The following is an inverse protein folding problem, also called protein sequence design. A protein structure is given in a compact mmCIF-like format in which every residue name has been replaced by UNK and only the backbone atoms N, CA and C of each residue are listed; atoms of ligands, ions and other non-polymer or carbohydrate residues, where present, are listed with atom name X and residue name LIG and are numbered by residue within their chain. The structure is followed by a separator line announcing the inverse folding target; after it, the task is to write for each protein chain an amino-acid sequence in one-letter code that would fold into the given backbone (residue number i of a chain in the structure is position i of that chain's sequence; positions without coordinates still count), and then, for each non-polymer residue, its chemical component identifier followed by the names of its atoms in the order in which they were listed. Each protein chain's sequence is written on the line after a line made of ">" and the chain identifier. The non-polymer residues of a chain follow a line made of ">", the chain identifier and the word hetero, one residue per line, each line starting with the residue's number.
data_IF_538212653822
#
_entry.id   IF_538212653822
#
_cell.length_a   1.000
_cell.length_b   1.000
_cell.length_c   1.000
_cell.angle_alpha   90.00
_cell.angle_beta   90.00
_cell.angle_gamma   90.00
#
_symmetry.space_group_name_H-M   'P 1'
#
loop_
_entity.id
_entity.type
_entity.pdbx_description
1 polymer ?
#
# COMPACT_ATOMS: atom_id res chain seq x y z
N UNK A 1 -1.36 128.96 73.99
CA UNK A 1 -0.91 128.35 75.07
C UNK A 1 1.05 128.97 75.60
N UNK A 2 1.04 130.40 76.06
CA UNK A 2 1.89 131.42 75.99
C UNK A 2 2.02 132.34 77.26
N UNK A 3 2.38 131.61 78.15
CA UNK A 3 2.35 132.10 79.32
C UNK A 3 3.67 131.58 80.12
N UNK A 4 4.71 130.96 79.35
CA UNK A 4 5.81 131.07 79.60
C UNK A 4 6.99 132.35 79.47
N UNK A 5 8.19 132.72 79.91
CA UNK A 5 8.70 133.63 79.14
C UNK A 5 9.63 133.15 78.24
N UNK A 6 10.23 133.78 77.00
CA UNK A 6 11.32 133.70 75.87
C UNK A 6 12.15 132.77 76.40
N UNK A 7 12.43 133.26 77.43
CA UNK A 7 14.18 132.82 78.02
C UNK A 7 13.97 131.69 78.41
N UNK A 8 12.60 131.35 79.40
CA UNK A 8 12.45 130.11 79.64
C UNK A 8 12.30 128.83 78.60
N UNK A 9 11.78 129.13 77.84
CA UNK A 9 11.02 128.80 76.14
C UNK A 9 12.44 128.53 75.48
N UNK A 10 13.25 129.52 75.51
CA UNK A 10 14.57 129.22 74.54
C UNK A 10 15.66 128.27 74.78
N UNK A 11 15.74 128.69 76.54
CA UNK A 11 16.38 127.50 77.50
C UNK A 11 16.43 126.19 77.46
N UNK A 12 14.66 125.69 77.86
CA UNK A 12 13.80 124.28 77.67
C UNK A 12 14.27 123.56 75.94
N UNK A 13 14.11 124.75 75.19
CA UNK A 13 14.50 124.11 73.96
C UNK A 13 15.87 123.86 73.63
N UNK A 14 16.91 124.63 73.81
CA UNK A 14 18.10 124.19 74.05
C UNK A 14 18.57 123.28 74.51
N UNK A 15 18.56 122.91 75.86
CA UNK A 15 18.49 121.91 76.57
C UNK A 15 17.86 120.57 76.19
N UNK A 16 16.90 120.35 75.81
CA UNK A 16 15.72 119.78 75.28
C UNK A 16 16.53 118.81 73.48
N UNK A 17 17.26 119.72 73.06
CA UNK A 17 17.97 119.60 71.71
C UNK A 17 19.59 118.91 72.44
N UNK A 18 19.99 119.59 73.24
CA UNK A 18 20.94 119.24 74.31
C UNK A 18 21.30 117.60 74.21
N UNK A 19 20.00 117.14 75.10
CA UNK A 19 19.44 116.47 75.44
C UNK A 19 19.89 115.16 74.26
N UNK A 20 18.51 115.36 73.05
CA UNK A 20 18.87 114.80 71.84
C UNK A 20 19.40 114.41 71.41
N UNK A 21 20.65 115.22 70.95
CA UNK A 21 21.81 115.70 70.08
C UNK A 21 22.97 114.57 70.84
N UNK A 22 22.76 114.14 72.01
CA UNK A 22 23.96 113.94 72.90
C UNK A 22 23.57 112.62 73.66
N UNK A 23 22.30 112.15 73.98
CA UNK A 23 22.04 110.89 75.09
C UNK A 23 22.02 109.95 73.76
N UNK A 24 23.71 109.17 74.44
CA UNK A 24 23.63 107.59 73.77
C UNK A 24 23.08 106.65 74.43
N UNK A 25 22.66 105.82 73.45
CA UNK A 25 21.97 104.00 73.96
C UNK A 25 22.47 103.58 75.14
N UNK A 26 21.49 103.03 76.41
CA UNK A 26 22.48 102.79 77.42
C UNK A 26 23.14 101.57 77.20
N UNK A 27 24.61 101.28 77.64
CA UNK A 27 25.29 100.21 77.29
C UNK A 27 26.40 99.51 77.85
N UNK A 28 26.57 98.35 78.63
CA UNK A 28 27.39 97.46 79.36
C UNK A 28 28.25 96.99 77.74
N UNK A 29 30.12 97.34 78.52
CA UNK A 29 31.00 96.86 77.49
C UNK A 29 30.43 97.46 75.66
N UNK A 30 30.37 96.51 75.02
CA UNK A 30 29.68 96.86 73.38
C UNK A 30 28.39 96.34 73.40
N UNK A 31 27.18 95.91 74.41
CA UNK A 31 26.03 95.70 74.39
C UNK A 31 25.11 96.92 74.58
N UNK A 32 24.21 97.20 73.67
CA UNK A 32 23.40 97.83 74.64
C UNK A 32 22.36 96.96 74.76
N UNK A 33 21.69 98.15 75.59
CA UNK A 33 20.48 97.63 76.57
C UNK A 33 19.27 97.88 75.79
N UNK A 34 18.94 96.83 75.13
CA UNK A 34 17.02 96.75 75.18
C UNK A 34 16.24 97.02 75.71
N UNK A 35 14.76 96.86 75.36
CA UNK A 35 13.47 97.04 76.22
C UNK A 35 13.72 95.54 77.29
N UNK A 36 13.81 94.73 76.60
CA UNK A 36 13.81 93.18 77.77
C UNK A 36 14.91 93.23 78.40
N UNK A 37 16.57 93.83 78.14
CA UNK A 37 17.11 93.58 78.85
C UNK A 37 17.17 94.87 80.43
N UNK A 38 16.43 95.85 80.11
CA UNK A 38 16.18 96.84 81.18
C UNK A 38 15.75 96.16 82.02
N UNK A 39 14.19 95.60 81.54
CA UNK A 39 12.67 94.72 82.21
C UNK A 39 13.89 93.47 82.98
N UNK A 40 14.63 92.82 82.50
CA UNK A 40 15.19 91.61 83.15
C UNK A 40 16.42 91.94 84.23
N UNK A 41 16.75 93.23 84.15
CA UNK A 41 18.19 94.05 85.05
C UNK A 41 17.05 94.41 86.34
N UNK A 42 15.88 95.15 85.76
CA UNK A 42 15.29 96.12 86.86
C UNK A 42 14.45 94.97 87.96
N UNK A 43 14.32 93.79 87.25
CA UNK A 43 13.36 92.71 87.73
C UNK A 43 14.59 91.67 88.75
N UNK A 44 15.61 91.89 88.29
CA UNK A 44 17.17 91.05 88.91
C UNK A 44 17.54 92.28 90.07
N UNK A 45 17.85 93.63 89.90
CA UNK A 45 17.64 94.39 91.31
C UNK A 45 16.79 94.38 91.79
N UNK A 46 15.57 94.68 91.56
CA UNK A 46 14.37 94.73 92.68
C UNK A 46 14.37 93.27 93.18
N UNK A 47 14.72 92.18 92.90
CA UNK A 47 14.50 90.67 93.53
C UNK A 47 15.80 90.92 94.45
N UNK A 48 16.99 91.39 94.28
CA UNK A 48 18.21 91.46 95.38
C UNK A 48 17.87 92.45 96.28
N UNK A 49 17.06 93.71 95.74
CA UNK A 49 16.62 94.39 97.28
C UNK A 49 15.55 93.81 97.98
N UNK A 50 14.32 93.28 97.61
CA UNK A 50 13.74 92.49 98.21
C UNK A 50 13.51 91.65 99.05
N UNK A 51 15.27 90.76 98.71
CA UNK A 51 15.98 89.37 99.15
C UNK A 51 17.14 89.90 100.52
N UNK A 52 17.04 91.35 100.76
CA UNK A 52 17.96 92.11 101.42
C UNK A 52 19.64 91.50 101.11
N UNK A 53 19.72 91.21 99.65
CA UNK A 53 21.31 91.52 98.65
C UNK A 53 21.33 92.42 98.37
N UNK A 54 22.96 92.97 97.98
CA UNK A 54 23.42 93.94 97.30
C UNK A 54 23.11 93.73 95.34
N UNK A 55 22.28 94.89 94.89
CA UNK A 55 22.43 94.59 93.46
C UNK A 55 24.06 94.87 92.59
N UNK A 56 23.94 93.37 92.07
CA UNK A 56 25.03 93.34 91.51
C UNK A 56 25.12 93.04 90.03
N UNK A 57 25.95 94.40 89.09
CA UNK A 57 25.07 94.59 87.91
C UNK A 57 25.90 93.78 86.98
N UNK A 58 27.44 92.86 87.52
CA UNK A 58 27.73 91.86 86.32
C UNK A 58 27.33 90.42 86.27
N UNK A 59 26.57 90.28 87.40
CA UNK A 59 26.37 89.17 87.46
C UNK A 59 24.66 89.13 86.90
N UNK A 60 24.12 90.21 87.53
CA UNK A 60 22.43 90.44 86.88
C UNK A 60 22.69 90.63 85.61
N UNK A 61 23.48 91.62 84.77
CA UNK A 61 23.65 90.80 83.34
C UNK A 61 23.93 90.10 82.51
N UNK A 62 24.51 89.01 83.73
CA UNK A 62 24.85 87.85 82.78
C UNK A 62 23.80 86.54 82.52
N UNK A 63 23.01 86.80 83.85
CA UNK A 63 22.18 85.68 84.37
C UNK A 63 20.76 86.18 82.85
N UNK A 64 20.96 87.78 82.74
CA UNK A 64 19.27 88.19 81.98
C UNK A 64 20.35 87.92 80.74
N UNK A 65 21.52 88.41 80.06
CA UNK A 65 22.69 87.88 78.74
C UNK A 65 22.00 86.10 78.58
N UNK A 66 22.13 85.21 79.62
CA UNK A 66 22.03 83.57 79.49
C UNK A 66 20.40 83.57 79.13
N UNK A 67 19.72 84.51 79.90
CA UNK A 67 18.41 84.11 79.70
C UNK A 67 17.64 84.26 78.16
N UNK A 68 18.27 85.55 77.72
CA UNK A 68 17.65 85.90 76.89
C UNK A 68 18.41 84.96 75.48
N UNK A 69 19.70 84.74 75.45
CA UNK A 69 20.19 83.72 74.46
C UNK A 69 19.67 82.27 74.69
N UNK A 70 18.90 81.90 75.17
CA UNK A 70 18.27 80.54 75.52
C UNK A 70 16.55 81.06 74.78
N UNK A 71 15.74 81.97 74.97
CA UNK A 71 14.73 82.09 74.42
C UNK A 71 14.99 82.50 73.21
N UNK A 72 16.18 83.30 72.50
CA UNK A 72 16.71 83.29 71.32
C UNK A 72 17.01 81.49 70.79
N UNK A 73 17.18 80.61 71.37
CA UNK A 73 17.95 79.31 71.24
C UNK A 73 16.09 78.58 70.75
N UNK A 74 15.54 78.53 71.78
CA UNK A 74 14.16 77.67 71.98
C UNK A 74 13.58 78.48 70.75
N UNK A 75 13.33 79.89 70.37
CA UNK A 75 12.69 80.77 69.49
C UNK A 75 13.33 79.80 68.08
N UNK A 76 14.13 79.98 67.92
CA UNK A 76 15.24 78.95 67.13
C UNK A 76 14.92 77.84 66.71
N UNK A 77 14.86 76.92 67.82
CA UNK A 77 14.85 75.81 67.39
C UNK A 77 12.97 75.52 67.51
N UNK A 78 12.06 76.08 68.01
CA UNK A 78 10.42 75.84 67.02
C UNK A 78 10.40 76.51 65.74
N UNK A 79 11.13 77.42 65.67
CA UNK A 79 11.25 77.96 63.87
C UNK A 79 11.74 76.58 63.17
N UNK A 80 12.84 75.88 63.23
CA UNK A 80 13.17 75.10 62.99
C UNK A 80 12.21 73.62 62.51
N UNK A 81 12.09 73.68 63.90
CA UNK A 81 11.00 72.16 64.31
C UNK A 81 9.55 72.68 63.10
N UNK A 82 8.96 73.51 62.74
CA UNK A 82 8.03 74.39 62.12
C UNK A 82 7.92 74.49 60.60
N UNK A 83 9.40 74.73 60.30
CA UNK A 83 10.02 74.45 58.85
C UNK A 83 10.66 73.80 58.24
N UNK A 84 11.16 72.96 59.15
CA UNK A 84 11.97 71.33 58.43
C UNK A 84 10.18 70.34 58.28
N UNK A 85 9.88 70.11 57.16
CA UNK A 85 8.97 69.12 56.67
C UNK A 85 9.36 67.66 57.14
N UNK A 86 9.35 66.98 58.18
CA UNK A 86 9.70 65.66 58.36
C UNK A 86 8.61 64.68 57.75
N UNK A 87 7.82 65.27 57.06
CA UNK A 87 6.73 64.16 55.91
C UNK A 87 7.36 63.77 54.58
N UNK A 88 7.89 64.88 53.90
CA UNK A 88 8.73 64.77 52.89
C UNK A 88 9.14 62.49 52.90
N UNK A 89 9.08 62.08 51.36
CA UNK A 89 10.06 61.11 50.67
C UNK A 89 11.54 61.40 51.18
N UNK A 90 11.98 60.66 51.33
CA UNK A 90 13.57 60.62 51.17
C UNK A 90 14.75 60.67 50.73
N UNK A 91 14.48 61.09 49.56
CA UNK A 91 15.08 61.60 48.31
C UNK A 91 16.35 62.61 49.14
N UNK A 92 17.86 62.20 49.15
CA UNK A 92 18.70 62.52 49.70
C UNK A 92 19.22 64.58 49.23
N UNK A 93 18.97 64.98 48.21
CA UNK A 93 19.30 66.17 47.77
C UNK A 93 18.19 67.21 48.00
N UNK A 94 16.83 66.77 48.23
CA UNK A 94 15.53 67.40 48.79
C UNK A 94 15.44 67.70 50.37
N UNK A 95 15.85 66.05 51.05
CA UNK A 95 15.75 66.74 52.06
C UNK A 95 16.80 66.69 52.82
N UNK A 96 18.23 67.29 51.98
CA UNK A 96 19.33 68.10 52.57
C UNK A 96 18.94 69.60 51.96
N UNK A 97 18.04 70.38 51.47
CA UNK A 97 18.14 71.23 50.70
C UNK A 97 16.57 71.82 51.49
N UNK A 98 16.05 70.94 52.00
CA UNK A 98 15.02 71.13 53.40
C UNK A 98 15.54 71.96 54.75
N UNK A 99 16.40 70.74 55.48
CA UNK A 99 17.27 71.04 56.24
C UNK A 99 18.10 72.61 56.00
N UNK A 100 18.52 72.63 54.94
CA UNK A 100 19.53 73.90 54.97
C UNK A 100 18.33 75.45 55.10
N UNK A 101 17.36 75.20 54.33
CA UNK A 101 16.54 76.33 54.13
C UNK A 101 16.36 76.09 55.77
N UNK A 102 15.41 75.32 56.79
CA UNK A 102 15.43 75.26 57.83
C UNK A 102 15.78 75.70 58.72
N UNK A 103 17.41 75.57 58.84
CA UNK A 103 18.47 75.39 59.13
C UNK A 103 19.35 77.48 59.28
N UNK A 104 18.88 77.86 58.00
CA UNK A 104 19.09 79.07 57.65
C UNK A 104 18.34 79.97 58.27
N UNK A 105 16.89 79.49 58.24
CA UNK A 105 15.72 80.34 59.02
C UNK A 105 16.12 80.49 59.93
N UNK A 106 15.77 79.05 60.99
CA UNK A 106 17.08 79.24 62.66
C UNK A 106 17.58 80.34 63.15
N UNK A 107 18.74 79.83 62.58
CA UNK A 107 19.91 81.12 62.51
C UNK A 107 19.79 82.35 62.27
N UNK A 108 18.74 82.23 61.22
CA UNK A 108 18.39 83.97 61.34
C UNK A 108 17.18 84.31 62.50
N UNK A 109 16.21 83.56 62.67
CA UNK A 109 15.96 83.95 64.21
C UNK A 109 16.21 83.83 65.19
N UNK A 110 17.73 83.37 65.76
CA UNK A 110 18.43 82.93 66.29
C UNK A 110 19.65 84.31 66.56
N UNK A 111 20.13 85.04 65.38
CA UNK A 111 20.95 86.49 65.05
C UNK A 111 20.32 87.95 65.61
N UNK A 112 18.54 87.25 64.95
CA UNK A 112 17.97 88.41 65.37
C UNK A 112 17.81 88.59 66.50
N UNK A 113 17.67 87.42 67.15
CA UNK A 113 16.98 87.26 69.00
C UNK A 113 18.22 87.54 70.09
N UNK A 114 19.07 87.17 69.26
CA UNK A 114 20.14 86.39 70.54
C UNK A 114 21.06 87.79 71.24
N UNK A 115 21.01 88.43 72.50
CA UNK A 115 21.66 89.06 73.11
C UNK A 115 23.29 89.52 73.07
N UNK A 116 23.72 90.22 72.61
CA UNK A 116 25.18 90.77 72.55
C UNK A 116 26.04 89.77 71.50
N UNK A 117 27.04 90.14 72.12
CA UNK A 117 28.53 89.43 71.31
C UNK A 117 29.43 88.23 72.37
N UNK A 118 28.69 88.12 73.41
CA UNK A 118 29.60 87.52 74.86
C UNK A 118 29.53 86.46 74.84
N UNK A 119 29.87 85.26 75.79
CA UNK A 119 30.43 83.95 75.77
C UNK A 119 28.65 83.12 75.89
N UNK A 120 27.70 83.63 76.19
CA UNK A 120 26.87 82.85 76.60
C UNK A 120 25.96 82.78 74.98
N UNK A 121 26.28 84.42 74.12
CA UNK A 121 26.05 84.01 73.08
C UNK A 121 26.16 82.46 72.18
N UNK A 122 27.70 82.75 72.02
CA UNK A 122 28.51 81.93 71.55
C UNK A 122 28.31 80.27 72.01
N UNK A 123 28.23 80.15 73.01
CA UNK A 123 27.78 78.89 73.67
C UNK A 123 26.23 79.01 73.17
N UNK A 124 25.02 79.34 73.42
CA UNK A 124 24.10 79.09 72.88
C UNK A 124 23.72 79.13 71.12
N UNK A 125 24.49 79.62 70.22
CA UNK A 125 24.75 79.50 69.01
C UNK A 125 25.60 78.44 68.43
N UNK A 126 26.62 77.33 69.40
CA UNK A 126 27.09 76.28 68.91
C UNK A 126 26.27 75.60 69.57
N UNK A 127 25.81 75.13 70.78
CA UNK A 127 24.55 74.44 70.93
C UNK A 127 23.24 74.14 69.73
N UNK A 128 23.08 75.81 69.21
CA UNK A 128 21.72 75.38 68.15
C UNK A 128 22.46 74.62 67.07
N UNK A 129 23.94 75.22 66.51
CA UNK A 129 24.43 74.49 65.55
C UNK A 129 24.64 73.34 65.77
N UNK A 130 24.89 72.45 66.47
CA UNK A 130 24.94 71.23 67.37
C UNK A 130 23.68 70.41 67.18
N UNK A 131 22.67 70.77 67.93
CA UNK A 131 21.69 70.08 68.24
C UNK A 131 20.57 70.19 66.76
N UNK A 132 20.71 71.41 66.14
CA UNK A 132 19.96 71.08 64.76
C UNK A 132 20.79 70.07 63.53
N UNK A 133 21.98 70.15 63.79
CA UNK A 133 22.95 68.87 62.80
C UNK A 133 22.54 67.32 63.53
N UNK A 134 22.54 67.47 64.67
CA UNK A 134 22.05 65.79 65.20
C UNK A 134 20.53 65.83 64.68
N UNK A 135 19.81 66.57 65.14
CA UNK A 135 18.10 66.25 64.74
C UNK A 135 18.34 65.78 63.16
N UNK A 136 19.07 66.68 62.50
CA UNK A 136 18.89 65.93 61.15
C UNK A 136 19.59 64.91 60.55
N UNK A 137 20.69 64.37 61.44
CA UNK A 137 21.24 63.21 61.23
C UNK A 137 20.34 62.43 61.61
N UNK A 138 19.99 62.13 63.17
CA UNK A 138 18.79 61.21 63.28
C UNK A 138 17.62 60.80 62.64
N UNK A 139 17.30 62.22 62.34
CA UNK A 139 15.84 62.09 61.03
C UNK A 139 16.34 61.23 59.85
N UNK A 140 17.57 61.73 59.20
CA UNK A 140 18.12 61.06 58.08
C UNK A 140 18.50 59.50 57.96
N UNK A 141 18.67 59.23 59.00
CA UNK A 141 19.17 57.66 59.29
C UNK A 141 18.12 56.98 59.55
N UNK A 142 16.98 57.85 60.22
CA UNK A 142 15.32 56.76 60.28
C UNK A 142 14.55 57.11 59.08
N UNK A 143 14.52 58.52 58.23
CA UNK A 143 14.00 58.28 56.82
C UNK A 143 14.53 57.34 55.47
N UNK A 144 15.98 57.20 55.62
CA UNK A 144 16.22 56.27 55.00
C UNK A 144 16.40 54.83 55.34
N UNK A 145 16.09 54.45 56.29
CA UNK A 145 15.75 52.93 57.09
C UNK A 145 14.58 52.81 56.70
N UNK A 146 13.39 53.88 56.76
CA UNK A 146 11.97 53.20 56.20
C UNK A 146 12.26 52.90 54.67
N UNK A 147 12.76 53.95 54.21
CA UNK A 147 12.75 53.81 53.13
C UNK A 147 13.08 52.60 52.06
N UNK A 148 14.38 51.79 53.29
CA UNK A 148 15.15 51.24 52.86
C UNK A 148 14.25 49.54 52.99
N UNK A 149 13.60 49.56 53.97
CA UNK A 149 12.22 49.08 54.50
C UNK A 149 11.58 48.67 53.72
N UNK A 150 10.67 49.90 53.27
CA UNK A 150 9.46 50.09 52.12
C UNK A 150 9.80 49.44 50.56
N UNK A 151 11.06 49.26 50.05
CA UNK A 151 11.51 49.04 49.09
C UNK A 151 12.11 47.43 49.22
N UNK A 152 12.15 46.84 50.56
CA UNK A 152 12.31 45.26 50.65
C UNK A 152 11.28 44.67 50.64
N UNK A 153 10.12 45.58 51.60
CA UNK A 153 8.79 44.87 51.21
C UNK A 153 8.26 44.58 49.97
N UNK A 154 8.61 45.63 49.14
CA UNK A 154 7.92 45.62 47.65
C UNK A 154 8.58 45.16 46.75
N UNK A 155 9.74 44.98 46.81
CA UNK A 155 10.67 43.90 46.67
C UNK A 155 10.21 42.13 46.71
N UNK A 156 10.18 42.03 47.81
CA UNK A 156 9.40 40.59 48.19
C UNK A 156 8.35 40.32 47.76
N UNK A 157 7.12 41.62 47.54
CA UNK A 157 6.32 41.47 46.83
C UNK A 157 6.77 40.92 45.34
N UNK A 158 7.42 41.60 44.47
CA UNK A 158 7.59 41.44 43.02
C UNK A 158 7.93 40.03 42.75
N UNK A 159 8.83 40.00 43.88
CA UNK A 159 9.54 38.28 43.49
C UNK A 159 8.32 37.41 43.70
N UNK A 160 7.25 37.57 44.67
CA UNK A 160 6.60 36.64 44.86
C UNK A 160 5.98 36.08 43.63
N UNK A 161 4.90 37.49 43.31
CA UNK A 161 4.08 37.70 42.11
C UNK A 161 4.77 37.12 40.84
N UNK A 162 6.36 37.68 40.36
CA UNK A 162 7.20 37.28 39.40
C UNK A 162 7.50 35.45 39.21
N UNK A 163 7.40 34.73 40.73
CA UNK A 163 7.78 33.70 40.61
C UNK A 163 6.31 32.59 41.13
N UNK A 164 5.33 33.36 41.02
CA UNK A 164 3.88 33.01 40.73
C UNK A 164 3.71 32.72 39.62
N UNK A 165 3.98 33.62 38.62
CA UNK A 165 3.75 34.26 37.21
C UNK A 165 5.14 32.91 36.51
N UNK A 166 6.05 32.77 36.37
CA UNK A 166 6.51 31.87 35.82
C UNK A 166 6.73 30.41 36.55
N UNK A 167 5.73 29.80 37.51
CA UNK A 167 5.52 28.70 37.45
C UNK A 167 3.89 28.08 37.21
N UNK A 168 3.38 28.86 36.00
CA UNK A 168 2.13 28.41 35.88
C UNK A 168 2.53 27.11 34.65
N UNK A 169 1.62 26.61 34.08
CA UNK A 169 1.91 25.10 33.53
C UNK A 169 1.84 25.95 31.88
N UNK A 170 1.44 26.76 31.79
CA UNK A 170 1.54 27.49 30.37
C UNK A 170 2.18 28.89 30.06
N UNK A 171 2.98 28.79 30.65
CA UNK A 171 3.45 30.47 31.19
C UNK A 171 4.89 30.70 30.21
N UNK A 172 4.46 31.78 29.18
CA UNK A 172 5.04 32.15 28.12
C UNK A 172 5.88 33.43 28.89
N UNK A 173 6.94 33.42 28.26
CA UNK A 173 8.09 34.51 28.56
C UNK A 173 7.32 35.95 28.74
N UNK A 174 6.67 36.39 27.14
CA UNK A 174 5.99 37.57 27.10
C UNK A 174 5.29 38.23 28.22
N UNK A 175 4.23 36.90 28.66
CA UNK A 175 3.21 37.10 29.45
C UNK A 175 4.49 37.38 31.43
N UNK A 176 4.83 36.68 31.30
CA UNK A 176 5.97 37.16 32.77
C UNK A 176 6.84 38.66 32.72
N UNK A 177 7.13 38.98 31.60
CA UNK A 177 8.28 39.88 30.95
C UNK A 177 7.10 41.17 31.27
N UNK A 178 5.72 41.18 30.55
CA UNK A 178 4.41 42.03 31.18
C UNK A 178 4.51 42.36 32.38
N UNK A 179 4.39 41.22 33.02
CA UNK A 179 4.13 41.25 34.67
C UNK A 179 5.46 42.17 35.48
N UNK A 180 6.62 41.83 34.68
CA UNK A 180 7.61 42.92 35.48
C UNK A 180 7.86 43.97 35.24
N UNK A 181 7.06 44.46 33.67
CA UNK A 181 7.46 45.73 33.59
C UNK A 181 6.59 46.71 34.27
N UNK A 182 5.21 46.18 34.64
CA UNK A 182 4.02 46.53 35.18
C UNK A 182 4.28 46.78 36.71
N UNK A 183 5.31 46.04 36.97
CA UNK A 183 5.88 46.08 38.56
C UNK A 183 6.91 47.03 38.75
N UNK A 184 7.82 46.78 37.42
CA UNK A 184 8.64 48.02 38.21
C UNK A 184 8.05 49.66 37.77
N UNK A 185 7.25 49.09 37.16
CA UNK A 185 6.56 50.79 36.74
C UNK A 185 5.98 50.99 38.60
N UNK A 186 5.27 50.47 39.01
CA UNK A 186 4.98 50.72 40.37
C UNK A 186 6.22 50.63 41.20
N UNK A 187 6.98 49.95 41.49
CA UNK A 187 7.91 50.26 42.24
C UNK A 187 8.59 51.91 41.80
N UNK A 188 9.01 51.88 40.51
CA UNK A 188 9.65 52.92 40.10
C UNK A 188 8.85 54.44 40.63
N UNK A 189 7.32 54.37 40.32
CA UNK A 189 6.53 55.79 40.80
C UNK A 189 5.92 56.09 42.10
N UNK A 190 6.38 54.39 42.96
CA UNK A 190 6.01 54.95 44.52
C UNK A 190 7.17 54.95 45.08
N UNK A 191 8.36 54.27 44.65
CA UNK A 191 9.75 54.12 45.86
C UNK A 191 10.64 55.14 46.07
N UNK A 192 11.07 55.28 47.16
CA UNK A 192 12.26 56.37 47.36
C UNK A 192 13.81 55.96 48.05
N UNK A 193 14.59 56.91 47.77
CA UNK A 193 15.42 57.01 48.98
C UNK A 193 16.52 55.83 48.12
N UNK A 194 18.01 56.36 49.13
CA UNK A 194 19.38 56.32 48.72
C UNK A 194 19.79 54.27 47.87
N UNK A 195 19.18 53.43 48.51
CA UNK A 195 19.34 52.25 47.40
C UNK A 195 18.13 51.41 46.78
N UNK A 196 16.95 52.44 46.78
CA UNK A 196 16.15 52.34 45.59
C UNK A 196 16.28 51.18 44.42
N UNK A 197 17.67 51.80 43.72
CA UNK A 197 18.35 51.35 42.21
C UNK A 197 18.99 50.37 42.73
N UNK A 198 19.97 50.63 43.56
CA UNK A 198 20.49 49.28 44.30
C UNK A 198 20.16 47.84 44.50
N UNK A 199 18.99 48.04 45.21
CA UNK A 199 18.15 46.62 45.59
C UNK A 199 17.42 46.49 44.13
N UNK A 200 16.95 47.30 43.19
CA UNK A 200 16.42 47.05 42.21
C UNK A 200 16.75 46.28 41.27
N UNK A 201 18.01 46.22 41.26
CA UNK A 201 19.39 45.78 39.95
C UNK A 201 19.60 44.71 40.72
N UNK A 202 19.51 44.25 42.17
CA UNK A 202 19.52 43.28 43.12
C UNK A 202 18.62 41.94 42.39
N UNK A 203 17.44 42.63 42.89
CA UNK A 203 15.96 42.13 42.40
C UNK A 203 16.05 41.27 40.72
N UNK A 204 16.53 42.24 39.77
CA UNK A 204 16.55 42.18 38.55
C UNK A 204 17.35 41.02 38.18
N UNK A 205 18.65 41.06 38.32
CA UNK A 205 19.38 39.80 38.41
C UNK A 205 19.33 38.77 38.85
N UNK A 206 18.69 38.44 40.56
CA UNK A 206 18.06 37.33 40.85
C UNK A 206 16.80 36.90 40.12
N UNK A 207 16.34 38.16 39.60
CA UNK A 207 14.84 37.31 38.45
C UNK A 207 15.29 36.48 37.65
N UNK A 208 16.38 37.03 37.12
CA UNK A 208 17.18 36.32 35.55
C UNK A 208 17.66 35.30 36.04
N UNK A 209 18.39 34.90 37.43
CA UNK A 209 19.32 34.17 37.24
C UNK A 209 18.61 32.82 38.11
N UNK A 210 16.67 33.06 38.53
CA UNK A 210 16.09 32.38 38.93
C UNK A 210 15.06 32.11 38.59
N UNK A 211 14.09 32.23 38.58
CA UNK A 211 12.66 32.30 38.28
C UNK A 211 12.26 31.83 36.55
N UNK A 212 13.18 33.13 35.77
CA UNK A 212 13.35 33.07 34.52
C UNK A 212 14.18 31.85 33.79
N UNK A 213 15.50 31.83 34.19
CA UNK A 213 16.35 30.88 33.83
C UNK A 213 15.48 29.38 34.18
N UNK A 214 14.97 29.76 35.53
CA UNK A 214 14.06 28.14 35.44
C UNK A 214 13.31 27.69 34.17
N UNK A 215 12.23 28.72 33.73
CA UNK A 215 11.06 28.80 33.13
C UNK A 215 12.09 28.66 32.22
N UNK A 216 12.81 29.28 31.31
CA UNK A 216 13.67 28.54 30.04
C UNK A 216 14.02 27.06 30.39
N UNK A 217 14.54 26.49 31.59
CA UNK A 217 15.03 25.15 31.23
C UNK A 217 13.88 24.22 31.29
N UNK A 218 12.57 24.29 31.60
CA UNK A 218 11.59 23.91 31.92
C UNK A 218 11.08 23.32 30.31
N UNK A 219 11.03 25.00 29.63
CA UNK A 219 10.82 25.03 28.14
C UNK A 219 11.62 24.05 27.52
N UNK A 220 13.40 24.44 27.21
CA UNK A 220 14.10 23.37 26.69
C UNK A 220 13.62 21.86 27.24
N UNK A 221 13.83 21.57 28.19
CA UNK A 221 12.69 20.42 28.46
C UNK A 221 12.62 19.75 28.10
N UNK A 222 10.94 20.58 27.97
CA UNK A 222 9.84 20.08 27.36
C UNK A 222 10.08 19.81 25.86
N UNK A 223 10.79 20.91 24.94
CA UNK A 223 11.44 20.47 23.47
C UNK A 223 12.17 19.48 23.54
N UNK A 224 13.24 19.35 23.99
CA UNK A 224 14.12 18.01 24.06
C UNK A 224 13.42 16.73 24.08
N UNK A 225 11.99 16.96 25.50
CA UNK A 225 11.98 15.59 25.29
C UNK A 225 10.79 14.99 24.09
N UNK A 226 9.83 16.35 23.51
CA UNK A 226 9.09 16.32 22.23
C UNK A 226 10.16 15.88 21.10
N UNK A 227 10.90 16.53 20.83
CA UNK A 227 12.25 16.05 19.95
C UNK A 227 12.95 14.75 19.91
N UNK A 228 12.87 14.46 20.94
CA UNK A 228 13.08 12.56 21.59
C UNK A 228 11.91 11.89 21.21
N UNK A 229 10.66 12.09 21.86
CA UNK A 229 9.52 11.07 21.16
C UNK A 229 9.70 11.46 19.27
N UNK A 230 10.00 12.59 18.96
CA UNK A 230 9.62 12.42 17.81
C UNK A 230 10.79 12.10 16.72
N UNK A 231 11.77 11.70 17.20
CA UNK A 231 12.91 10.88 16.94
C UNK A 231 12.56 9.72 17.06
N UNK A 232 12.25 8.60 18.09
CA UNK A 232 11.96 7.52 18.06
C UNK A 232 10.74 7.16 17.39
N UNK A 233 9.95 8.35 16.86
CA UNK A 233 8.65 7.88 16.01
C UNK A 233 9.28 7.57 14.97
N UNK A 234 10.23 8.41 14.33
CA UNK A 234 10.89 8.64 13.11
C UNK A 234 11.74 7.09 12.78
N UNK A 235 12.79 6.93 14.14
CA UNK A 235 13.34 5.23 13.59
C UNK A 235 12.02 4.17 13.45
N UNK A 236 11.14 4.30 14.05
CA UNK A 236 10.35 3.05 14.53
C UNK A 236 9.03 2.95 12.63
N UNK A 237 9.40 4.43 12.07
CA UNK A 237 8.74 4.58 10.79
C UNK A 237 10.23 3.53 9.51
N UNK A 238 11.17 4.55 9.74
CA UNK A 238 12.24 3.64 8.99
C UNK A 238 12.65 2.15 8.94
N UNK A 239 12.52 1.83 10.65
CA UNK A 239 12.46 0.00 10.46
C UNK A 239 11.37 -0.36 10.08
N UNK A 240 10.30 0.43 9.86
CA UNK A 240 9.39 -0.18 9.03
C UNK A 240 9.34 -0.03 8.04
N UNK A 241 9.86 0.73 7.19
CA UNK A 241 10.48 1.15 5.66
C UNK A 241 11.36 0.15 5.36
N UNK A 242 12.10 -0.53 6.56
CA UNK A 242 13.38 -1.51 5.77
C UNK A 242 13.25 -2.63 6.01
N UNK A 243 12.06 -2.93 6.76
CA UNK A 243 11.35 -3.92 6.79
C UNK A 243 10.21 -4.10 5.48
N UNK A 244 9.49 -3.64 5.09
CA UNK A 244 8.54 -3.39 4.15
C UNK A 244 9.49 -3.28 2.67
N UNK A 245 10.50 -3.55 2.48
CA UNK A 245 11.76 -2.88 1.03
C UNK A 245 12.32 -4.66 1.15
N UNK A 246 12.86 -5.18 2.49
CA UNK A 246 13.14 -6.38 2.47
C UNK A 246 11.91 -7.84 2.10
N UNK A 247 10.61 -6.97 2.46
CA UNK A 247 9.18 -8.06 2.07
C UNK A 247 9.08 -7.88 0.34
N UNK A 248 9.27 -6.97 0.15
CA UNK A 248 9.29 -6.33 -1.52
C UNK A 248 10.11 -6.92 -2.66
N UNK A 249 12.01 -6.70 -2.08
CA UNK A 249 12.59 -7.11 -2.76
C UNK A 249 12.41 -9.04 -3.06
N UNK A 250 12.35 -9.83 -1.94
CA UNK A 250 11.93 -11.11 -1.30
C UNK A 250 11.05 -11.37 -2.55
N UNK A 251 9.85 -10.76 -2.12
CA UNK A 251 8.11 -10.57 -3.33
C UNK A 251 8.69 -10.98 -4.48
N UNK A 252 9.63 -9.78 -5.37
CA UNK A 252 10.46 -9.40 -6.35
C UNK A 252 10.68 -10.68 -6.85
N UNK A 253 11.76 -10.74 -5.89
CA UNK A 253 13.14 -12.11 -6.08
C UNK A 253 12.17 -13.58 -6.45
N UNK A 254 11.10 -13.61 -5.98
CA UNK A 254 10.13 -14.77 -6.40
C UNK A 254 9.81 -14.67 -7.29
N UNK A 255 8.91 -13.18 -7.78
CA UNK A 255 8.09 -12.82 -9.28
C UNK A 255 9.19 -13.44 -10.03
N UNK A 256 10.63 -13.03 -10.51
CA UNK A 256 11.53 -13.28 -10.92
C UNK A 256 11.80 -14.85 -11.25
N UNK A 257 12.31 -15.22 -10.49
CA UNK A 257 12.04 -16.55 -10.69
C UNK A 257 10.85 -17.56 -10.90
N UNK A 258 9.71 -17.39 -10.96
CA UNK A 258 8.50 -17.98 -11.43
C UNK A 258 8.44 -17.55 -12.82
N UNK A 259 8.78 -15.94 -13.20
CA UNK A 259 8.87 -15.83 -14.49
C UNK A 259 10.20 -16.51 -15.64
N UNK A 260 11.33 -16.81 -15.38
CA UNK A 260 12.30 -17.40 -15.43
C UNK A 260 11.80 -19.09 -15.85
N UNK A 261 11.21 -19.77 -14.65
CA UNK A 261 10.17 -20.95 -14.90
C UNK A 261 9.03 -21.15 -15.97
N UNK A 262 8.87 -20.57 -16.31
CA UNK A 262 7.56 -20.07 -17.47
C UNK A 262 8.51 -19.85 -18.37
N UNK A 263 9.26 -18.63 -18.64
CA UNK A 263 10.29 -19.02 -19.86
C UNK A 263 10.78 -19.77 -20.61
N UNK A 264 11.52 -20.54 -19.11
CA UNK A 264 12.21 -22.26 -19.65
C UNK A 264 11.27 -22.73 -20.25
N UNK A 265 10.11 -23.35 -19.64
CA UNK A 265 9.17 -23.97 -19.80
C UNK A 265 8.57 -23.68 -21.11
N UNK A 266 8.62 -22.70 -21.50
CA UNK A 266 8.05 -21.97 -23.02
C UNK A 266 9.17 -22.25 -24.19
N UNK A 267 10.23 -22.27 -23.86
CA UNK A 267 11.32 -22.34 -24.65
C UNK A 267 11.61 -24.00 -24.74
N UNK A 268 11.25 -24.78 -23.93
CA UNK A 268 11.15 -26.21 -24.01
C UNK A 268 10.27 -26.67 -24.90
N UNK A 269 8.85 -26.07 -24.98
CA UNK A 269 7.82 -26.45 -25.38
C UNK A 269 7.70 -26.03 -26.77
N UNK A 270 8.19 -24.94 -26.87
CA UNK A 270 9.03 -24.50 -28.47
C UNK A 270 9.93 -25.21 -29.21
N UNK A 271 10.81 -25.63 -28.57
CA UNK A 271 12.45 -26.79 -28.82
C UNK A 271 11.48 -28.06 -29.31
N UNK A 272 10.64 -28.51 -28.61
CA UNK A 272 10.02 -29.87 -28.90
C UNK A 272 9.03 -29.90 -29.90
N UNK A 273 8.69 -28.43 -30.06
CA UNK A 273 7.30 -28.02 -30.97
C UNK A 273 8.56 -27.96 -32.61
N UNK A 274 9.71 -27.77 -32.11
CA UNK A 274 10.05 -27.16 -33.30
C UNK A 274 10.86 -28.72 -33.78
N UNK A 275 11.04 -29.92 -32.80
CA UNK A 275 11.82 -31.61 -33.16
C UNK A 275 10.62 -32.13 -33.67
N UNK A 276 9.32 -32.18 -33.50
CA UNK A 276 8.43 -32.44 -34.00
C UNK A 276 7.83 -32.07 -34.98
N UNK A 277 8.32 -30.93 -35.39
CA UNK A 277 7.88 -30.40 -36.36
C UNK A 277 8.86 -30.95 -37.88
N UNK A 278 10.32 -31.51 -37.23
CA UNK A 278 11.09 -31.85 -38.44
C UNK A 278 10.53 -33.35 -38.42
N UNK A 279 10.29 -34.16 -37.23
CA UNK A 279 10.08 -35.14 -37.11
C UNK A 279 8.74 -35.91 -38.31
N UNK A 280 7.52 -34.43 -37.96
CA UNK A 280 6.22 -34.49 -39.26
C UNK A 280 6.92 -34.44 -40.87
N UNK A 281 8.28 -33.71 -40.96
CA UNK A 281 8.57 -33.38 -42.30
C UNK A 281 9.51 -34.46 -42.92
N UNK A 282 10.16 -35.24 -42.02
CA UNK A 282 10.43 -36.33 -42.05
C UNK A 282 9.36 -37.90 -42.62
N UNK A 283 8.73 -37.65 -41.83
CA UNK A 283 7.55 -38.66 -42.08
C UNK A 283 6.75 -38.27 -43.29
N UNK A 284 6.43 -37.39 -43.23
CA UNK A 284 5.59 -37.14 -45.02
C UNK A 284 6.45 -37.18 -46.37
N UNK A 285 8.21 -36.93 -45.97
CA UNK A 285 8.94 -36.92 -47.09
C UNK A 285 9.15 -38.66 -47.36
N UNK A 286 8.99 -39.63 -46.44
CA UNK A 286 8.95 -41.23 -45.85
C UNK A 286 7.81 -41.82 -46.65
N UNK A 287 6.29 -40.78 -46.57
CA UNK A 287 5.15 -41.12 -47.15
C UNK A 287 5.12 -41.06 -49.00
N UNK A 288 5.90 -39.67 -48.75
CA UNK A 288 6.05 -39.36 -50.45
C UNK A 288 6.50 -40.92 -50.91
N UNK A 289 8.12 -40.58 -50.76
CA UNK A 289 8.53 -41.42 -51.25
C UNK A 289 8.13 -43.30 -51.71
N UNK A 290 7.42 -43.86 -50.38
CA UNK A 290 6.32 -44.70 -50.25
C UNK A 290 5.47 -44.55 -51.00
N UNK A 291 4.53 -43.43 -51.69
CA UNK A 291 3.94 -43.54 -52.65
C UNK A 291 4.44 -43.11 -54.02
N UNK A 292 5.34 -42.65 -54.09
CA UNK A 292 5.73 -42.81 -55.48
C UNK A 292 6.40 -44.17 -55.91
N UNK A 293 6.85 -45.00 -54.49
CA UNK A 293 7.37 -46.59 -55.22
C UNK A 293 6.09 -46.91 -55.35
N UNK A 294 5.06 -47.05 -54.64
CA UNK A 294 3.39 -47.68 -54.48
C UNK A 294 3.07 -47.35 -55.99
N UNK A 295 3.04 -46.17 -57.05
CA UNK A 295 2.64 -45.86 -58.16
C UNK A 295 3.44 -46.57 -59.24
N UNK A 296 5.15 -46.28 -58.56
CA UNK A 296 5.48 -47.64 -59.62
C UNK A 296 5.41 -48.87 -59.51
N UNK A 297 5.11 -49.46 -58.55
CA UNK A 297 5.13 -50.92 -58.69
C UNK A 297 3.36 -51.30 -59.36
N UNK A 298 2.39 -50.56 -59.12
CA UNK A 298 1.20 -50.10 -59.65
C UNK A 298 1.15 -50.17 -61.08
N UNK A 299 2.18 -49.01 -61.86
CA UNK A 299 2.56 -49.19 -63.32
C UNK A 299 3.05 -49.94 -63.76
N UNK A 300 3.76 -50.51 -63.45
CA UNK A 300 4.75 -51.83 -63.80
C UNK A 300 3.78 -52.79 -63.84
N UNK A 301 2.71 -53.27 -62.44
CA UNK A 301 1.79 -54.31 -62.38
C UNK A 301 0.70 -53.98 -63.70
N UNK A 302 0.34 -52.59 -64.15
CA UNK A 302 -0.14 -52.59 -65.31
C UNK A 302 0.11 -52.81 -66.33
N UNK A 303 1.54 -52.51 -66.72
CA UNK A 303 2.23 -53.11 -67.82
C UNK A 303 2.36 -54.72 -68.15
N UNK A 304 2.39 -55.45 -66.71
CA UNK A 304 2.44 -56.86 -66.72
C UNK A 304 1.69 -57.30 -67.33
N UNK A 305 -0.10 -57.06 -66.49
CA UNK A 305 -1.10 -57.11 -67.13
C UNK A 305 -1.31 -57.15 -68.88
N UNK A 306 -1.10 -55.65 -69.51
CA UNK A 306 -0.97 -55.68 -70.72
C UNK A 306 -0.58 -56.62 -71.61
N UNK A 307 1.35 -57.08 -70.95
CA UNK A 307 2.07 -58.18 -71.52
C UNK A 307 1.44 -59.51 -71.60
N UNK A 308 0.45 -59.90 -70.23
CA UNK A 308 -0.22 -60.74 -70.39
C UNK A 308 -0.92 -61.46 -71.00
N UNK A 309 -1.87 -60.40 -70.87
CA UNK A 309 -3.04 -60.28 -71.99
C UNK A 309 -2.67 -60.75 -73.45
N UNK A 310 -1.84 -59.61 -73.93
CA UNK A 310 -0.69 -59.89 -75.19
C UNK A 310 -0.37 -61.23 -75.92
N UNK A 311 0.28 -62.14 -74.98
CA UNK A 311 0.58 -63.36 -74.85
C UNK A 311 -0.51 -64.27 -75.26
N UNK A 312 -1.22 -63.71 -74.13
CA UNK A 312 -2.48 -64.55 -74.47
C UNK A 312 -3.79 -64.43 -75.57
N UNK A 313 -3.65 -63.06 -76.06
CA UNK A 313 -4.08 -62.71 -77.42
C UNK A 313 -3.35 -64.06 -78.99
N UNK A 314 -1.91 -63.64 -78.54
CA UNK A 314 -1.09 -64.65 -79.32
C UNK A 314 -1.47 -66.28 -79.16
N UNK A 315 -1.74 -67.11 -78.08
CA UNK A 315 -2.18 -68.04 -77.97
C UNK A 315 -2.96 -68.71 -78.49
N UNK A 316 -4.65 -67.80 -78.22
CA UNK A 316 -5.51 -68.04 -78.45
C UNK A 316 -5.71 -67.95 -80.42
N UNK A 317 -4.76 -67.21 -80.86
CA UNK A 317 -4.80 -66.92 -82.84
C UNK A 317 -4.30 -68.58 -82.64
N UNK A 318 -3.06 -69.11 -82.16
CA UNK A 318 -2.48 -69.88 -82.54
C UNK A 318 -3.37 -71.71 -82.35
N UNK A 319 -4.04 -71.63 -81.50
CA UNK A 319 -5.14 -72.43 -80.86
C UNK A 319 -6.13 -72.41 -82.59
N UNK A 320 -7.25 -71.31 -82.63
CA UNK A 320 -7.92 -70.80 -83.82
C UNK A 320 -6.84 -71.42 -85.34
N UNK A 321 -5.96 -71.02 -85.69
CA UNK A 321 -5.24 -71.80 -86.77
C UNK A 321 -5.22 -72.92 -86.63
N UNK A 322 -4.45 -73.75 -85.27
CA UNK A 322 -4.55 -75.12 -85.63
C UNK A 322 -5.73 -75.97 -85.94
N UNK A 323 -7.60 -75.59 -85.28
CA UNK A 323 -8.28 -75.76 -85.57
C UNK A 323 -8.39 -75.25 -86.60
N UNK A 324 -8.20 -74.63 -87.54
CA UNK A 324 -8.49 -74.40 -89.34
C UNK A 324 -7.63 -75.29 -89.52
N UNK A 325 -6.55 -76.08 -89.80
CA UNK A 325 -5.73 -77.03 -90.58
C UNK A 325 -6.09 -78.33 -89.87
N UNK A 326 -6.53 -78.43 -89.03
CA UNK A 326 -7.46 -79.54 -88.66
C UNK A 326 -8.67 -80.04 -89.33
N UNK A 327 -9.33 -79.03 -89.58
CA UNK A 327 -10.73 -78.96 -90.05
C UNK A 327 -10.49 -79.17 -92.02
N UNK A 328 -9.40 -78.47 -92.71
CA UNK A 328 -9.17 -78.93 -93.75
C UNK A 328 -8.50 -80.60 -94.19
N UNK A 329 -7.85 -80.91 -92.47
CA UNK A 329 -7.74 -82.16 -93.01
C UNK A 329 -8.40 -83.13 -92.62
N UNK A 330 -9.85 -82.72 -92.28
CA UNK A 330 -11.00 -83.87 -91.91
C UNK A 330 -11.86 -83.22 -93.37
N UNK A 331 -11.79 -82.44 -93.82
CA UNK A 331 -12.48 -82.32 -95.55
C UNK A 331 -11.54 -82.78 -96.12
N UNK A 332 -10.43 -83.13 -96.18
CA UNK A 332 -9.56 -84.10 -97.42
C UNK A 332 -9.96 -85.60 -97.04
N UNK A 333 -9.80 -85.92 -96.01
CA UNK A 333 -10.04 -87.48 -95.50
C UNK A 333 -11.59 -88.03 -96.23
N UNK A 334 -12.63 -86.83 -95.90
CA UNK A 334 -14.20 -87.22 -96.20
C UNK A 334 -14.10 -87.45 -97.67
N UNK A 335 -13.44 -86.51 -98.66
CA UNK A 335 -13.32 -86.79 -99.71
C UNK A 335 -12.80 -87.64 -100.40
N UNK A 336 -11.92 -88.46 -99.57
CA UNK A 336 -10.90 -89.66 -100.12
C UNK A 336 -12.31 -90.68 -99.75
N UNK A 337 -12.48 -90.71 -98.51
CA UNK A 337 -13.66 -92.16 -98.09
C UNK A 337 -14.73 -91.91 -98.95
N UNK A 338 -15.57 -90.94 -99.11
CA UNK A 338 -16.48 -90.68 -100.78
C UNK A 338 -16.01 -91.65 -102.57
N UNK A 339 -14.82 -90.92 -102.47
CA UNK A 339 -14.32 -91.44 -103.55
C UNK A 339 -13.96 -93.64 -103.34
N UNK A 340 -13.68 -93.81 -102.09
CA UNK A 340 -13.69 -95.18 -102.46
C UNK A 340 -14.55 -95.81 -102.02
N UNK A 341 -15.65 -95.39 -101.60
CA UNK A 341 -17.23 -95.81 -102.03
C UNK A 341 -17.95 -95.98 -103.04
N UNK A 342 -17.73 -95.05 -104.05
CA UNK A 342 -17.77 -94.95 -105.36
C UNK A 342 -17.11 -96.29 -106.31
N UNK A 343 -16.31 -96.63 -105.93
CA UNK A 343 -15.04 -97.57 -106.26
C UNK A 343 -15.42 -98.73 -106.33
N UNK A 344 -16.07 -99.08 -104.85
CA UNK A 344 -16.49 -100.25 -104.71
C UNK A 344 -17.88 -100.62 -104.97
N UNK A 345 -19.10 -99.51 -105.10
CA UNK A 345 -19.94 -100.16 -105.33
C UNK A 345 -20.26 -99.99 -107.09
N UNK A 346 -19.03 -99.84 -107.99
CA UNK A 346 -18.72 -99.56 -108.92
C UNK A 346 -18.21 -101.78 -109.43
N UNK A 347 -17.39 -102.02 -108.06
CA UNK A 347 -16.84 -103.66 -108.41
C UNK A 347 -18.30 -104.93 -108.30
N UNK A 348 -18.91 -104.24 -107.12
CA UNK A 348 -20.13 -104.61 -106.44
C UNK A 348 -21.38 -105.26 -107.68
N UNK A 349 -21.09 -104.20 -108.75
CA UNK A 349 -22.70 -104.47 -109.85
C UNK A 349 -22.06 -104.79 -110.92
N UNK A 350 -21.00 -104.88 -110.93
CA UNK A 350 -20.03 -105.96 -112.38
C UNK A 350 -20.40 -107.13 -111.80
N UNK A 351 -20.27 -107.67 -110.44
CA UNK A 351 -20.44 -109.34 -110.23
C UNK A 351 -21.45 -109.35 -110.42
N UNK A 352 -22.92 -109.10 -109.99
CA UNK A 352 -23.99 -109.11 -110.22
C UNK A 352 -24.13 -109.69 -111.52
N UNK A 353 -23.96 -108.34 -112.10
CA UNK A 353 -24.25 -108.61 -113.57
C UNK A 353 -24.12 -109.90 -114.14
N UNK A 354 -22.21 -110.58 -114.10
CA UNK A 354 -22.19 -111.74 -113.92
C UNK A 354 -22.52 -113.25 -113.85
N UNK A 355 -22.64 -113.01 -112.39
CA UNK A 355 -23.60 -114.23 -112.12
C UNK A 355 -25.34 -114.11 -112.65
N UNK A 356 -25.70 -113.15 -112.58
CA UNK A 356 -27.46 -113.71 -113.74
C UNK A 356 -27.40 -113.69 -115.03
N UNK A 357 -26.09 -113.57 -116.05
CA UNK A 357 -25.92 -114.18 -117.11
C UNK A 357 -25.49 -115.90 -117.24
N UNK A 358 -25.15 -116.33 -116.37
CA UNK A 358 -24.65 -117.84 -115.90
C UNK A 358 -25.68 -118.68 -115.58
N UNK A 359 -26.93 -117.88 -115.03
CA UNK A 359 -28.16 -118.40 -114.05
C UNK A 359 -29.25 -118.85 -115.23
N UNK A 360 -28.88 -117.89 -116.21
CA UNK A 360 -30.34 -117.62 -117.61
C UNK A 360 -29.48 -118.54 -118.63
N UNK A 361 -28.20 -119.20 -118.75
CA UNK A 361 -27.77 -120.01 -119.44
C UNK A 361 -28.08 -121.60 -118.73
N UNK A 362 -28.34 -121.40 -117.58
CA UNK A 362 -28.71 -122.83 -116.79
C UNK A 362 -30.29 -123.24 -117.20
N UNK A 363 -31.05 -122.22 -116.88
CA UNK A 363 -32.43 -122.03 -117.13
C UNK A 363 -32.59 -123.33 -118.38
N UNK A 364 -32.31 -122.11 -119.84
CA UNK A 364 -32.61 -122.40 -121.03
C UNK A 364 -32.15 -124.22 -121.48
N UNK A 365 -31.10 -124.45 -120.49
CA UNK A 365 -30.98 -126.41 -120.69
C UNK A 365 -31.93 -126.94 -120.31
N UNK A 366 -32.42 -126.52 -119.26
CA UNK A 366 -33.65 -127.38 -118.70
C UNK A 366 -35.19 -127.60 -119.26
N UNK A 367 -35.35 -126.08 -119.58
CA UNK A 367 -36.60 -125.79 -120.87
C UNK A 367 -36.60 -127.05 -122.01
N UNK A 368 -35.13 -127.05 -122.17
CA UNK A 368 -35.68 -128.46 -123.65
C UNK A 368 -35.25 -129.67 -123.52
N UNK A 369 -34.73 -129.71 -121.94
CA UNK A 369 -34.89 -131.78 -121.77
C UNK A 369 -36.59 -131.92 -121.23
N UNK A 370 -36.92 -130.75 -121.32
CA UNK A 370 -38.62 -130.67 -120.50
C UNK A 370 -39.26 -131.90 -121.33
N UNK A 371 -39.37 -130.35 -122.23
CA UNK A 371 -40.49 -130.94 -123.68
C UNK A 371 -39.95 -132.44 -124.30
N UNK A 372 -38.55 -132.63 -124.29
CA UNK A 372 -38.45 -133.93 -124.90
C UNK A 372 -39.22 -134.98 -124.27
N UNK A 373 -39.09 -134.73 -123.38
CA UNK A 373 -40.46 -136.29 -122.25
C UNK A 373 -41.80 -136.16 -122.67
N UNK A 374 -42.21 -134.66 -122.70
CA UNK A 374 -43.67 -134.70 -122.47
C UNK A 374 -44.05 -135.17 -123.86
N UNK A 375 -43.66 -135.20 -124.99
CA UNK A 375 -43.70 -136.17 -126.40
C UNK A 375 -44.12 -137.53 -126.28
N UNK A 376 -42.61 -138.24 -125.36
CA UNK A 376 -42.87 -139.17 -125.66
C UNK A 376 -43.85 -139.85 -125.06
N UNK A 377 -44.35 -139.48 -123.52
CA UNK A 377 -45.25 -139.99 -122.39
C UNK A 377 -46.83 -139.83 -122.85
N UNK A 378 -47.03 -138.86 -124.10
CA UNK A 378 -48.11 -138.61 -125.03
C UNK A 378 -48.81 -140.03 -125.78
N UNK A 379 -47.75 -140.56 -125.96
CA UNK A 379 -48.45 -141.79 -127.27
C UNK A 379 -48.60 -143.10 -126.32
N UNK A 380 -47.90 -143.86 -125.80
CA UNK A 380 -47.70 -144.47 -124.11
C UNK A 380 -49.55 -144.67 -124.25
N UNK A 381 -50.21 -143.55 -123.59
CA UNK A 381 -51.09 -143.32 -123.01
C UNK A 381 -52.46 -143.83 -124.15
N UNK A 382 -52.34 -143.93 -124.73
CA UNK A 382 -53.38 -143.92 -126.12
C UNK A 382 -53.61 -145.05 -126.06
N UNK A 383 -52.67 -146.31 -126.37
CA UNK A 383 -52.89 -147.87 -126.05
C UNK A 383 -53.40 -148.22 -125.07
N UNK A 384 -53.28 -147.73 -123.99
CA UNK A 384 -54.09 -148.12 -122.56
C UNK A 384 -55.23 -148.21 -122.54
N UNK A 385 -56.42 -147.01 -123.43
CA UNK A 385 -57.57 -146.94 -123.00
C UNK A 385 -58.37 -148.07 -123.17
N UNK A 386 -58.03 -147.93 -125.12
CA UNK A 386 -58.69 -149.19 -125.53
C UNK A 386 -58.91 -150.84 -125.19
N UNK A 387 -58.24 -150.75 -123.90
CA UNK A 387 -58.22 -152.27 -123.24
C UNK A 387 -58.93 -152.43 -122.36
N UNK A 388 -59.24 -151.69 -121.97
CA UNK A 388 -60.12 -151.49 -120.72
C UNK A 388 -62.06 -151.31 -121.09
N UNK A 389 -62.27 -150.90 -122.01
CA UNK A 389 -63.69 -151.04 -121.95
C UNK A 389 -64.62 -152.79 -122.06
N UNK A 390 -63.51 -153.31 -122.68
CA UNK A 390 -64.32 -154.45 -123.16
C UNK A 390 -64.21 -155.05 -122.02
N UNK A 391 -63.38 -155.11 -120.95
CA UNK A 391 -63.99 -155.97 -119.93
C UNK A 391 -64.30 -155.80 -118.82
N UNK A 392 -65.62 -154.52 -118.91
CA UNK A 392 -66.57 -154.93 -118.13
C UNK A 392 -67.82 -155.10 -118.36
N UNK A 393 -67.93 -155.50 -119.75
CA UNK A 393 -68.99 -156.04 -119.87
C UNK A 393 -68.95 -157.68 -118.95
N UNK A 394 -68.02 -158.52 -119.15
CA UNK A 394 -67.90 -159.59 -118.18
C UNK A 394 -68.08 -159.41 -117.28
N UNK A 395 -67.97 -158.73 -116.08
CA UNK A 395 -67.98 -159.08 -114.94
C UNK A 395 -69.72 -158.58 -113.98
N UNK A 396 -70.73 -158.46 -115.11
CA UNK A 396 -71.96 -158.09 -114.65
C UNK A 396 -72.63 -159.33 -114.66
N UNK A 397 -72.90 -160.43 -115.12
CA UNK A 397 -73.20 -161.85 -115.19
C UNK A 397 -73.00 -162.68 -113.62
N UNK A 398 -71.44 -162.96 -113.10
CA UNK A 398 -70.90 -163.27 -111.38
C UNK A 398 -71.82 -162.93 -110.62
N UNK A 399 -71.97 -161.73 -110.48
CA UNK A 399 -72.07 -161.04 -109.45
C UNK A 399 -73.70 -161.45 -108.54
N UNK A 400 -74.68 -162.57 -109.56
CA UNK A 400 -75.63 -162.77 -108.89
C UNK A 400 -75.82 -163.77 -108.26
N UNK A 401 -74.39 -164.93 -107.94
CA UNK A 401 -74.17 -165.74 -107.35
C UNK A 401 -73.47 -165.97 -105.85
N UNK A 402 -73.33 -165.27 -105.19
CA UNK A 402 -72.52 -164.98 -104.09
C UNK A 402 -73.66 -164.80 -102.24
N UNK A 403 -74.61 -164.45 -103.04
CA UNK A 403 -75.44 -163.77 -101.65
C UNK A 403 -76.63 -164.56 -100.86
N UNK A 404 -75.99 -165.66 -100.22
CA UNK A 404 -76.32 -166.85 -99.71
C UNK A 404 -75.43 -167.50 -98.54
N UNK A 405 -74.32 -166.71 -98.10
CA UNK A 405 -73.23 -168.25 -97.10
C UNK A 405 -72.52 -167.78 -95.68
N UNK A 406 -73.01 -166.44 -95.02
CA UNK A 406 -72.15 -166.49 -94.02
C UNK A 406 -72.40 -165.52 -92.62
N UNK A 407 -72.35 -166.34 -91.50
CA UNK A 407 -72.40 -165.35 -90.07
C UNK A 407 -71.99 -166.09 -89.11
N UNK A 408 -71.11 -165.18 -87.74
CA UNK A 408 -70.45 -165.50 -86.90
C UNK A 408 -69.99 -164.48 -85.39
N UNK A 409 -69.74 -164.68 -84.34
CA UNK A 409 -68.61 -165.21 -83.13
C UNK A 409 -68.79 -163.79 -81.77
N UNK A 410 -67.32 -163.92 -81.01
CA UNK A 410 -67.76 -163.20 -79.73
C UNK A 410 -65.95 -162.47 -79.32
N UNK A 411 -65.19 -161.95 -78.12
CA UNK A 411 -65.56 -162.49 -76.65
C UNK A 411 -64.45 -161.59 -75.45
N UNK A 412 -64.40 -161.61 -74.29
CA UNK A 412 -63.71 -160.44 -73.45
C UNK A 412 -63.18 -160.93 -71.87
N UNK A 413 -62.80 -160.23 -71.08
CA UNK A 413 -62.32 -160.32 -69.40
C UNK A 413 -60.87 -160.35 -68.55
N UNK A 414 -60.43 -159.79 -68.00
CA UNK A 414 -60.56 -158.94 -66.94
C UNK A 414 -58.77 -158.67 -65.67
N UNK A 415 -59.05 -157.90 -64.47
CA UNK A 415 -58.04 -158.06 -63.85
C UNK A 415 -57.96 -157.33 -62.02
N UNK A 416 -56.91 -157.50 -61.26
CA UNK A 416 -56.76 -156.56 -60.01
C UNK A 416 -57.17 -156.39 -58.79
N UNK A 417 -56.41 -156.02 -57.78
CA UNK A 417 -56.48 -156.41 -56.11
C UNK A 417 -55.07 -155.57 -55.62
N UNK A 418 -54.56 -155.52 -54.19
CA UNK A 418 -55.39 -155.38 -52.91
C UNK A 418 -53.59 -155.40 -51.79
N UNK A 419 -53.65 -155.00 -50.26
CA UNK A 419 -54.33 -153.99 -49.33
C UNK A 419 -53.77 -154.06 -48.08
N UNK A 420 -53.72 -153.89 -46.54
CA UNK A 420 -53.23 -152.71 -45.79
C UNK A 420 -53.02 -153.35 -44.04
N UNK A 421 -52.19 -152.24 -43.30
CA UNK A 421 -52.30 -152.65 -41.26
C UNK A 421 -50.94 -153.10 -41.06
N UNK A 422 -50.93 -152.94 -39.87
CA UNK A 422 -49.74 -153.72 -39.33
C UNK A 422 -50.41 -154.82 -38.43
N UNK A 423 -49.00 -156.03 -37.63
CA UNK A 423 -49.39 -157.26 -37.66
C UNK A 423 -49.22 -158.14 -38.92
#
# INVERSE_FOLDING_TARGET
>A
MNTFRPEFTSGLDAFTKFVFDRTRPKQLGASTMTGPILAGLTQSFLDAINTGAVPTISSSWQSVEEAECRRAYDSAMDTYSSSFDCKKPAEEDALQEAHERAMNKAISVFNASAFGAGSARSKFEKLLQTTLRKRFEDFKRNAFLEADLQCSNKIQSMETKVRAACNRPDSKLDDVVRILDGLLMEYEATSYGPKKWTKLVTFLHQCLAGPMLDLFRKQLEHIDAERNALRLKCSSSDDKVSLLRKQLEASEGHRAEYLRRYEETINDKQKMSKDYSVRIAELQNKVSKLDERCQGLSSALEQAKRECADWKSKYDHCISQQKADESKSKSLIASLESRVSISEGRLSAVREQAESAQEEASEWKRKYEYAANEAKTALERAASAQERTNKKVQEREDALRVELATQLHEKVNLSLALDILPF
#
